data_IF_474520826872
#
_entry.id   IF_474520826872
#
_cell.length_a   1.000
_cell.length_b   1.000
_cell.length_c   1.000
_cell.angle_alpha   90.00
_cell.angle_beta   90.00
_cell.angle_gamma   90.00
#
_symmetry.space_group_name_H-M   'P 1'
#
loop_
_entity.id
_entity.type
_entity.pdbx_description
1 polymer ?
#
# COMPACT_ATOMS: atom_id res chain seq x y z
N UNK A 1 8.48 13.88 -37.55
CA UNK A 1 7.63 13.76 -36.87
C UNK A 1 8.48 13.41 -35.10
N UNK A 2 9.51 13.19 -34.87
CA UNK A 2 10.16 12.83 -34.09
C UNK A 2 10.31 13.66 -32.28
N UNK A 3 10.10 14.82 -32.26
CA UNK A 3 9.75 15.66 -30.75
C UNK A 3 8.93 15.54 -30.56
N UNK A 4 7.38 14.85 -30.86
CA UNK A 4 6.32 14.33 -29.55
C UNK A 4 6.82 13.27 -28.95
N UNK A 5 7.47 11.97 -29.75
CA UNK A 5 7.44 10.70 -29.17
C UNK A 5 9.11 11.34 -27.80
N UNK A 6 9.94 12.15 -28.40
CA UNK A 6 10.86 12.03 -27.34
C UNK A 6 10.66 12.98 -25.81
N UNK A 7 9.59 13.77 -26.03
CA UNK A 7 9.03 14.46 -25.02
C UNK A 7 8.31 13.18 -24.36
N UNK A 8 7.24 12.69 -25.27
CA UNK A 8 7.03 11.54 -23.90
C UNK A 8 8.09 10.21 -23.46
N UNK A 9 9.16 10.00 -24.11
CA UNK A 9 9.75 8.94 -23.60
C UNK A 9 10.96 9.90 -22.43
N UNK A 10 11.07 11.04 -22.75
CA UNK A 10 11.63 11.73 -21.42
C UNK A 10 10.63 12.21 -19.97
N UNK A 11 9.49 12.08 -20.29
CA UNK A 11 8.46 12.16 -19.08
C UNK A 11 8.36 10.98 -18.46
N UNK A 12 8.14 10.05 -19.28
CA UNK A 12 7.93 8.19 -19.15
C UNK A 12 9.06 8.01 -18.17
N UNK A 13 10.40 8.28 -18.61
CA UNK A 13 11.56 7.94 -17.83
C UNK A 13 11.77 8.96 -16.49
N UNK A 14 11.21 10.29 -16.44
CA UNK A 14 11.38 11.12 -15.72
C UNK A 14 10.44 10.22 -14.24
N UNK A 15 8.88 10.36 -14.80
CA UNK A 15 8.51 9.17 -13.81
C UNK A 15 8.87 8.07 -12.93
N UNK A 16 9.25 6.85 -14.39
CA UNK A 16 10.43 6.32 -13.48
C UNK A 16 10.71 6.32 -12.70
N UNK A 17 11.85 7.35 -12.63
CA UNK A 17 12.87 7.61 -11.99
C UNK A 17 12.28 8.29 -10.77
N UNK A 18 10.86 8.80 -10.23
CA UNK A 18 11.07 9.42 -9.61
C UNK A 18 10.10 8.23 -8.91
N UNK A 19 9.45 7.10 -9.29
CA UNK A 19 8.23 6.11 -9.03
C UNK A 19 8.75 4.93 -8.27
N UNK A 20 9.62 5.45 -6.75
CA UNK A 20 10.04 4.68 -5.89
C UNK A 20 10.69 3.59 -5.75
N UNK A 21 12.17 3.61 -5.72
CA UNK A 21 13.17 3.18 -5.49
C UNK A 21 12.72 2.01 -4.25
N UNK A 22 11.66 1.53 -4.39
CA UNK A 22 11.22 -0.12 -3.06
C UNK A 22 12.53 -0.64 -2.40
N UNK A 23 13.38 -0.46 -1.48
CA UNK A 23 14.14 -1.19 -0.67
C UNK A 23 13.66 -2.78 -1.34
N UNK A 24 14.86 -3.18 -1.21
CA UNK A 24 14.86 -4.74 -1.70
C UNK A 24 14.07 -5.55 -0.34
N UNK A 25 14.10 -5.17 0.73
CA UNK A 25 12.99 -5.89 1.69
C UNK A 25 11.62 -5.64 1.56
N UNK A 26 11.18 -4.17 0.84
CA UNK A 26 9.82 -4.11 0.49
C UNK A 26 9.51 -5.06 -0.89
N UNK A 27 10.65 -5.45 -1.62
CA UNK A 27 10.25 -6.11 -3.13
C UNK A 27 10.59 -7.54 -2.89
N UNK A 28 11.32 -8.24 -1.67
CA UNK A 28 10.81 -9.23 -1.35
C UNK A 28 9.98 -9.89 -0.48
N UNK A 29 9.43 -8.29 0.24
CA UNK A 29 7.87 -9.17 0.84
C UNK A 29 6.50 -9.22 -0.19
N UNK A 30 6.99 -7.80 -1.27
CA UNK A 30 6.45 -8.32 -2.55
C UNK A 30 5.89 -9.37 -3.04
N UNK A 31 7.26 -9.91 -3.21
CA UNK A 31 7.08 -11.56 -4.28
C UNK A 31 6.32 -12.59 -3.43
N UNK A 32 6.82 -12.35 -1.78
CA UNK A 32 6.50 -13.89 -1.22
C UNK A 32 4.63 -13.45 -0.74
N UNK A 33 4.10 -11.92 -1.40
CA UNK A 33 2.73 -12.12 -1.04
C UNK A 33 1.75 -11.99 -2.12
N UNK A 34 1.83 -12.83 -2.70
CA UNK A 34 0.13 -12.84 -3.67
C UNK A 34 -1.11 -12.66 -3.73
N UNK A 35 -1.15 -12.35 -2.35
CA UNK A 35 -2.73 -11.41 -1.89
C UNK A 35 -3.06 -10.48 -3.06
N UNK A 36 -4.04 -11.10 -3.77
CA UNK A 36 -4.74 -10.53 -4.98
C UNK A 36 -4.80 -8.67 -4.48
N UNK A 37 -3.95 -7.94 -5.37
CA UNK A 37 -3.53 -6.64 -5.17
C UNK A 37 -5.48 -5.93 -4.81
N UNK A 38 -5.11 -5.00 -4.29
CA UNK A 38 -6.24 -3.91 -3.88
C UNK A 38 -7.45 -4.38 -4.13
N UNK A 39 -8.50 -4.70 -2.89
CA UNK A 39 -9.98 -4.34 -2.51
C UNK A 39 -10.03 -2.91 -2.49
N UNK A 40 -11.27 -2.52 -2.32
CA UNK A 40 -11.51 -1.60 -2.05
C UNK A 40 -11.47 -1.06 -0.81
N UNK A 41 -11.79 -2.28 0.26
CA UNK A 41 -11.61 -1.94 2.04
C UNK A 41 -10.14 -1.87 2.20
N UNK A 42 -9.17 -2.75 1.31
CA UNK A 42 -7.62 -2.83 1.79
C UNK A 42 -7.13 -1.06 1.62
N UNK A 43 -8.03 -0.31 0.05
CA UNK A 43 -7.31 0.77 -0.04
C UNK A 43 -8.03 1.65 1.40
N UNK A 44 -8.77 1.80 1.26
CA UNK A 44 -10.07 2.50 2.40
C UNK A 44 -8.97 2.69 3.65
N UNK A 45 -8.97 1.35 4.27
CA UNK A 45 -8.07 1.40 5.23
C UNK A 45 -6.64 1.73 5.09
N UNK A 46 -5.72 1.57 4.09
CA UNK A 46 -4.93 2.26 3.98
C UNK A 46 -4.20 3.81 4.17
N UNK A 47 -5.69 4.28 3.55
CA UNK A 47 -5.80 6.07 3.00
C UNK A 47 -5.81 6.43 4.81
N UNK A 48 -7.11 5.52 5.32
CA UNK A 48 -7.37 6.43 6.47
C UNK A 48 -5.87 6.23 7.61
N UNK A 49 -4.90 4.81 7.79
CA UNK A 49 -3.98 4.09 8.63
C UNK A 49 -2.21 4.91 8.01
N UNK A 50 -2.61 6.06 6.96
CA UNK A 50 -1.65 6.50 6.32
C UNK A 50 -0.35 6.64 7.48
N UNK A 51 0.65 6.30 6.86
CA UNK A 51 2.53 6.82 8.00
C UNK A 51 2.10 8.37 8.18
N UNK A 52 2.34 8.11 9.68
CA UNK A 52 2.19 9.75 10.28
C UNK A 52 0.70 10.22 10.34
N UNK A 53 -0.36 9.51 10.62
CA UNK A 53 -1.35 9.60 11.05
C UNK A 53 -1.88 8.55 12.28
N UNK A 54 -2.60 9.34 13.26
CA UNK A 54 -3.14 7.92 14.52
C UNK A 54 -4.27 6.76 14.07
N UNK A 55 -3.49 5.64 13.75
CA UNK A 55 -4.16 4.77 13.64
C UNK A 55 -5.49 4.47 14.13
N UNK A 56 -6.84 3.84 13.38
CA UNK A 56 -7.75 3.81 14.06
C UNK A 56 -8.29 2.52 13.90
N UNK A 57 -8.28 1.35 14.43
CA UNK A 57 -8.23 0.45 13.73
C UNK A 57 -9.53 -0.38 14.29
N UNK A 58 -10.56 -1.53 13.93
CA UNK A 58 -11.33 -2.04 14.39
C UNK A 58 -11.66 -3.69 14.59
N UNK A 59 -12.02 -3.89 15.50
CA UNK A 59 -12.05 -5.70 14.85
C UNK A 59 -12.76 -6.45 13.83
N UNK A 60 -13.81 -5.64 12.82
CA UNK A 60 -13.74 -5.63 11.78
C UNK A 60 -12.79 -5.71 11.17
N UNK A 61 -12.00 -4.79 11.24
CA UNK A 61 -10.91 -4.60 10.40
C UNK A 61 -9.63 -5.45 9.99
N UNK A 62 -10.08 -6.19 11.61
CA UNK A 62 -8.53 -7.23 11.38
C UNK A 62 -8.95 -8.63 10.92
N UNK A 63 -10.43 -8.38 11.11
CA UNK A 63 -11.54 -9.86 10.48
C UNK A 63 -11.00 -9.78 9.09
N UNK A 64 -11.00 -8.73 8.26
CA UNK A 64 -11.23 -8.23 6.94
C UNK A 64 -9.92 -8.36 7.00
N UNK A 65 -8.50 -8.05 7.53
CA UNK A 65 -7.26 -8.23 7.22
C UNK A 65 -7.09 -9.66 6.73
N UNK A 66 -7.64 -10.63 7.71
CA UNK A 66 -7.11 -11.65 7.72
C UNK A 66 -8.16 -12.50 6.66
N UNK A 67 -9.48 -12.50 6.14
CA UNK A 67 -9.78 -13.46 5.24
C UNK A 67 -9.22 -12.81 3.75
N UNK A 68 -8.87 -11.29 3.51
CA UNK A 68 -8.53 -11.03 2.25
C UNK A 68 -6.71 -10.99 2.06
N UNK A 69 -6.21 -11.88 3.04
CA UNK A 69 -4.65 -11.58 3.13
C UNK A 69 -3.99 -10.14 2.86
N UNK A 70 -4.73 -9.72 3.92
CA UNK A 70 -3.94 -8.25 3.38
C UNK A 70 -2.31 -8.01 3.61
N UNK A 71 -2.03 -7.31 2.68
CA UNK A 71 -0.29 -7.27 2.44
C UNK A 71 0.36 -5.52 2.49
N UNK A 72 1.66 -5.49 2.88
CA UNK A 72 1.86 -4.26 3.62
C UNK A 72 2.74 -3.44 4.40
N UNK A 73 2.52 -2.40 4.89
CA UNK A 73 3.26 -1.91 6.27
C UNK A 73 2.12 -2.25 6.90
N UNK A 74 3.10 -3.03 8.69
CA UNK A 74 1.99 -3.10 9.26
C UNK A 74 1.53 -2.11 10.06
N UNK A 75 0.52 -1.78 10.27
CA UNK A 75 -0.01 -0.88 11.44
C UNK A 75 -0.20 -1.21 12.94
N UNK A 76 0.80 -0.76 13.82
CA UNK A 76 0.34 -1.60 15.20
C UNK A 76 -0.18 -0.65 15.93
N UNK A 77 -0.92 -1.39 16.85
CA UNK A 77 -1.44 -0.82 17.66
C UNK A 77 -2.28 -2.00 18.93
N UNK A 78 -2.43 -1.27 20.06
CA UNK A 78 -2.30 -2.15 21.54
C UNK A 78 -3.38 -2.75 21.24
N UNK A 79 -3.80 -3.58 21.93
CA UNK A 79 -5.03 -4.35 21.80
C UNK A 79 -6.42 -3.45 22.89
N UNK A 80 -6.08 -2.83 23.56
CA UNK A 80 -7.11 -2.71 24.39
C UNK A 80 -7.31 -0.66 23.40
N UNK A 81 -6.92 -0.76 22.44
CA UNK A 81 -6.67 0.37 21.49
C UNK A 81 -8.08 0.01 19.97
N UNK A 82 -8.20 -1.34 19.88
CA UNK A 82 -9.04 -1.42 18.95
C UNK A 82 -10.83 -1.57 19.30
N UNK A 83 -11.21 -0.90 18.67
CA UNK A 83 -12.53 -0.47 18.36
C UNK A 83 -13.19 -2.02 18.48
N UNK A 84 -14.29 -2.23 18.97
CA UNK A 84 -15.65 -3.02 19.47
C UNK A 84 -16.70 -2.15 18.50
N UNK A 85 -16.92 -2.65 16.70
CA UNK A 85 -17.57 -1.94 16.04
C UNK A 85 -17.62 -2.87 14.69
#
# INVERSE_FOLDING_TARGET
MYGKHWRSLVIGTALLLAGGCASGEEWQTWRSNTSHFASKEHFDFSMKNRAGSSPTVTRQDVAMAQSQNWFGRAVTVNQDQILER
#
